data_IF_809611108030
#
_entry.id   IF_809611108030
#
_cell.length_a   1.000
_cell.length_b   1.000
_cell.length_c   1.000
_cell.angle_alpha   90.00
_cell.angle_beta   90.00
_cell.angle_gamma   90.00
#
_symmetry.space_group_name_H-M   'P 1'
#
loop_
_entity.id
_entity.type
_entity.pdbx_description
1 polymer ?
#
# COMPACT_ATOMS: atom_id res chain seq x y z
N UNK A 1 2.39 -60.64 -17.89
CA UNK A 1 1.32 -59.96 -18.42
C UNK A 1 0.62 -58.18 -18.12
N UNK A 2 1.89 -57.36 -18.35
CA UNK A 2 1.54 -55.67 -17.86
C UNK A 2 0.57 -55.40 -18.94
N UNK A 3 -0.25 -55.00 -18.34
CA UNK A 3 -1.43 -53.88 -18.22
C UNK A 3 -1.34 -52.44 -18.37
N UNK A 4 -1.22 -52.34 -19.25
CA UNK A 4 -0.72 -50.92 -19.88
C UNK A 4 -2.21 -50.26 -18.73
N UNK A 5 -2.11 -49.10 -17.72
CA UNK A 5 -3.68 -48.39 -17.02
C UNK A 5 -3.89 -47.29 -18.47
N UNK A 6 -5.59 -48.21 -18.27
CA UNK A 6 -6.33 -47.41 -19.41
C UNK A 6 -6.10 -46.30 -19.55
N UNK A 7 -5.58 -45.67 -20.75
CA UNK A 7 -6.06 -44.15 -21.44
C UNK A 7 -6.80 -43.66 -20.83
N UNK A 8 -7.91 -43.92 -20.57
CA UNK A 8 -9.34 -43.33 -20.17
C UNK A 8 -8.78 -43.16 -18.59
N UNK A 9 -8.32 -43.74 -18.15
CA UNK A 9 -7.95 -43.18 -16.50
C UNK A 9 -7.32 -41.90 -16.55
N UNK A 10 -6.11 -41.97 -17.36
CA UNK A 10 -5.22 -40.82 -17.91
C UNK A 10 -6.22 -39.51 -18.07
N UNK A 11 -6.98 -39.75 -19.47
CA UNK A 11 -8.17 -38.69 -19.89
C UNK A 11 -8.94 -38.24 -18.91
N UNK A 12 -9.36 -39.05 -17.92
CA UNK A 12 -10.78 -38.42 -16.87
C UNK A 12 -9.97 -37.68 -16.16
N UNK A 13 -8.51 -38.21 -15.44
CA UNK A 13 -7.71 -37.14 -14.71
C UNK A 13 -7.59 -36.14 -15.03
N UNK A 14 -6.99 -36.10 -16.53
CA UNK A 14 -6.86 -34.65 -17.14
C UNK A 14 -7.75 -33.40 -17.43
N UNK A 15 -8.88 -34.23 -17.58
CA UNK A 15 -10.25 -33.32 -17.61
C UNK A 15 -10.43 -32.87 -16.10
N UNK A 16 -10.93 -34.12 -15.04
CA UNK A 16 -10.70 -32.95 -13.67
C UNK A 16 -9.55 -32.42 -13.04
N UNK A 17 -8.67 -32.25 -13.81
CA UNK A 17 -7.22 -31.35 -13.27
C UNK A 17 -6.51 -32.37 -11.88
N UNK A 18 -6.54 -33.82 -12.25
CA UNK A 18 -5.85 -34.47 -11.07
C UNK A 18 -4.75 -35.21 -11.58
N UNK A 19 -4.30 -34.82 -12.67
CA UNK A 19 -2.97 -35.26 -13.35
C UNK A 19 -2.19 -33.90 -12.82
N UNK A 20 -0.72 -34.32 -11.88
CA UNK A 20 -0.61 -33.78 -11.00
C UNK A 20 1.20 -32.77 -12.30
N UNK A 21 1.24 -33.63 -13.31
CA UNK A 21 2.09 -32.93 -14.24
C UNK A 21 1.90 -33.63 -15.38
N UNK A 22 0.59 -33.04 -16.57
CA UNK A 22 0.62 -33.53 -17.81
C UNK A 22 1.87 -33.11 -18.65
N UNK A 23 2.00 -34.04 -19.44
CA UNK A 23 3.30 -33.50 -20.43
C UNK A 23 2.67 -32.80 -21.57
N UNK A 24 3.75 -31.91 -21.99
CA UNK A 24 2.71 -31.38 -23.08
C UNK A 24 2.68 -31.66 -24.27
N UNK A 25 2.91 -33.23 -24.46
CA UNK A 25 2.59 -34.29 -25.67
C UNK A 25 1.21 -34.95 -24.99
N UNK A 26 1.05 -35.44 -24.19
CA UNK A 26 -0.59 -35.63 -23.72
C UNK A 26 -1.56 -34.11 -23.95
N UNK A 27 -1.26 -33.32 -23.71
CA UNK A 27 -1.94 -32.10 -23.81
C UNK A 27 -2.54 -31.92 -24.98
N UNK A 28 -1.17 -31.78 -26.05
CA UNK A 28 -1.57 -31.80 -27.73
C UNK A 28 -2.27 -32.76 -28.08
N UNK A 29 -1.99 -34.06 -27.88
CA UNK A 29 -2.29 -35.34 -28.50
C UNK A 29 -3.90 -35.30 -27.91
N UNK A 30 -4.50 -34.84 -26.83
CA UNK A 30 -5.82 -34.49 -26.53
C UNK A 30 -6.33 -33.36 -26.97
N UNK A 31 -6.04 -32.43 -27.32
CA UNK A 31 -6.50 -31.30 -28.45
C UNK A 31 -6.78 -31.93 -29.99
N UNK A 32 -5.35 -32.49 -30.35
CA UNK A 32 -5.91 -33.03 -31.82
C UNK A 32 -6.94 -33.87 -31.57
N UNK A 33 -7.37 -34.82 -30.71
CA UNK A 33 -8.79 -35.42 -30.60
C UNK A 33 -9.56 -34.99 -30.86
N UNK A 34 -9.41 -33.65 -29.73
CA UNK A 34 -11.28 -32.91 -29.96
C UNK A 34 -10.69 -31.74 -30.88
N UNK A 35 -10.45 -32.32 -31.85
CA UNK A 35 -9.85 -31.17 -33.10
C UNK A 35 -9.57 -29.39 -32.64
N UNK A 36 -8.96 -29.48 -31.40
CA UNK A 36 -8.81 -28.23 -31.20
C UNK A 36 -7.58 -27.70 -31.19
N UNK A 37 -7.19 -26.69 -31.47
CA UNK A 37 -5.63 -26.02 -31.18
C UNK A 37 -5.54 -25.42 -29.99
N UNK A 38 -4.12 -24.85 -29.79
CA UNK A 38 -3.98 -24.31 -28.33
C UNK A 38 -3.86 -22.91 -28.22
N UNK A 39 -4.47 -22.32 -29.30
CA UNK A 39 -4.54 -20.91 -29.21
C UNK A 39 -6.64 -20.91 -28.48
N UNK A 40 -7.33 -21.79 -29.24
CA UNK A 40 -8.41 -22.24 -28.29
C UNK A 40 -8.58 -22.33 -27.14
N UNK A 41 -7.54 -22.97 -26.21
CA UNK A 41 -7.29 -22.49 -24.70
C UNK A 41 -6.82 -21.93 -24.36
N UNK A 42 -6.19 -20.89 -24.98
CA UNK A 42 -5.59 -19.84 -24.33
C UNK A 42 -6.13 -18.97 -24.49
N UNK A 43 -7.51 -18.53 -24.44
CA UNK A 43 -8.33 -17.60 -24.00
C UNK A 43 -8.83 -18.10 -22.51
N UNK A 44 -9.30 -18.96 -22.62
CA UNK A 44 -9.64 -19.54 -21.06
C UNK A 44 -8.42 -20.02 -19.54
N UNK A 45 -7.05 -20.47 -20.47
CA UNK A 45 -6.21 -20.72 -19.65
C UNK A 45 -5.47 -18.76 -19.43
N UNK A 46 -5.82 -17.98 -19.79
CA UNK A 46 -5.11 -16.70 -19.75
C UNK A 46 -5.84 -16.44 -18.14
N UNK A 47 -7.42 -16.92 -18.08
CA UNK A 47 -8.29 -16.33 -16.84
C UNK A 47 -7.45 -17.05 -15.55
N UNK A 48 -6.58 -18.24 -15.72
CA UNK A 48 -6.02 -18.97 -14.75
C UNK A 48 -4.80 -18.88 -14.28
N UNK A 49 -3.78 -18.21 -15.79
CA UNK A 49 -2.58 -17.91 -15.42
C UNK A 49 -2.07 -16.44 -15.63
N UNK A 50 -3.16 -15.95 -15.50
CA UNK A 50 -2.67 -14.27 -14.94
C UNK A 50 -3.47 -14.42 -13.19
N UNK A 51 -4.02 -15.41 -12.59
CA UNK A 51 -3.64 -15.36 -11.19
C UNK A 51 -2.38 -15.58 -10.55
N UNK A 52 -2.36 -14.81 -9.78
CA UNK A 52 -0.68 -15.03 -8.60
C UNK A 52 -1.04 -16.78 -8.03
N UNK A 53 0.02 -17.18 -7.89
CA UNK A 53 0.20 -18.75 -6.92
C UNK A 53 -0.63 -18.69 -5.80
N UNK A 54 -1.09 -20.00 -5.96
CA UNK A 54 -2.57 -20.46 -5.39
C UNK A 54 -2.06 -20.30 -3.61
N UNK A 55 -0.54 -20.48 -3.20
CA UNK A 55 -0.03 -19.97 -2.07
C UNK A 55 0.41 -18.84 -1.54
N UNK A 56 -0.19 -17.80 -2.47
CA UNK A 56 -0.41 -16.61 -1.91
C UNK A 56 -1.77 -16.08 -1.73
N UNK A 57 -2.94 -16.99 -1.83
CA UNK A 57 -4.20 -16.19 -1.84
C UNK A 57 -4.60 -15.81 -0.27
N UNK A 58 -4.32 -16.77 0.68
CA UNK A 58 -4.91 -16.78 1.54
C UNK A 58 -4.77 -15.34 2.71
N UNK A 59 -2.89 -14.73 2.43
CA UNK A 59 -2.23 -13.80 2.70
C UNK A 59 -2.68 -12.80 1.99
N UNK A 60 -2.65 -12.90 0.78
CA UNK A 60 -3.26 -11.64 0.14
C UNK A 60 -4.78 -11.16 0.51
N UNK A 61 -5.78 -12.46 0.89
CA UNK A 61 -7.01 -12.09 1.19
C UNK A 61 -7.69 -11.46 2.38
N UNK A 62 -6.31 -11.62 3.67
CA UNK A 62 -6.07 -11.47 5.14
C UNK A 62 -5.44 -9.67 4.62
N UNK A 63 -4.84 -9.38 3.67
CA UNK A 63 -4.17 -8.20 3.94
C UNK A 63 -5.20 -7.26 2.93
N UNK A 64 -5.95 -7.66 2.39
CA UNK A 64 -6.93 -7.11 1.32
C UNK A 64 -8.25 -7.24 2.22
N UNK A 65 -9.00 -8.08 3.03
CA UNK A 65 -9.41 -8.03 4.36
C UNK A 65 -9.72 -7.09 5.25
N UNK A 66 -8.76 -6.20 5.41
CA UNK A 66 -8.77 -5.28 5.65
C UNK A 66 -9.03 -3.79 5.39
N UNK A 67 -9.06 -4.36 4.40
CA UNK A 67 -9.83 -3.45 3.03
C UNK A 67 -11.14 -3.31 2.67
N UNK A 68 -12.32 -3.46 3.43
CA UNK A 68 -13.55 -3.35 3.18
C UNK A 68 -13.69 -2.29 2.75
N UNK A 69 -13.64 -1.56 1.38
CA UNK A 69 -14.53 -0.51 1.05
C UNK A 69 -13.63 0.17 -0.75
N UNK A 70 -12.27 -0.42 -0.88
CA UNK A 70 -11.85 0.52 -2.17
C UNK A 70 -11.40 -0.13 -3.08
N UNK A 71 -11.99 -1.66 -3.36
CA UNK A 71 -11.56 -2.65 -4.10
C UNK A 71 -10.63 -2.54 -5.33
N UNK A 72 -11.27 -1.22 -6.07
CA UNK A 72 -10.45 -1.54 -7.98
C UNK A 72 -9.25 -0.70 -7.77
N UNK A 73 -9.00 0.76 -6.87
CA UNK A 73 -7.86 1.23 -7.72
C UNK A 73 -6.41 0.91 -6.70
N UNK A 74 -6.57 1.00 -5.71
CA UNK A 74 -5.66 0.74 -4.59
C UNK A 74 -5.25 -0.34 -4.91
N UNK A 75 -5.98 -1.72 -4.90
CA UNK A 75 -5.69 -3.03 -5.19
C UNK A 75 -4.49 -2.96 -6.30
N UNK A 76 -4.87 -2.27 -7.52
CA UNK A 76 -4.23 -2.53 -8.56
C UNK A 76 -2.56 -1.64 -8.48
N UNK A 77 -3.03 -0.25 -7.61
CA UNK A 77 -1.57 0.16 -7.51
C UNK A 77 -0.50 -0.90 -6.63
N UNK A 78 -0.72 -1.66 -5.71
CA UNK A 78 -0.40 -2.59 -5.05
C UNK A 78 0.59 -3.66 -5.66
N UNK A 79 -0.52 -4.30 -6.93
CA UNK A 79 0.12 -5.18 -8.20
C UNK A 79 1.52 -4.42 -8.70
N UNK A 80 1.49 -2.85 -8.91
CA UNK A 80 2.69 -2.45 -9.71
C UNK A 80 3.35 -2.02 -8.53
N UNK A 81 3.49 -1.81 -7.31
CA UNK A 81 4.23 -1.77 -5.93
C UNK A 81 4.89 -3.32 -6.42
N UNK A 82 4.32 -4.53 -6.09
CA UNK A 82 4.90 -5.54 -5.91
C UNK A 82 5.89 -6.11 -6.94
N UNK A 83 5.28 -5.66 -8.34
CA UNK A 83 6.22 -6.02 -9.61
C UNK A 83 7.34 -4.86 -9.37
N UNK A 84 6.93 -3.87 -8.74
CA UNK A 84 8.13 -3.10 -9.02
C UNK A 84 9.58 -3.27 -8.24
N UNK A 85 8.70 -4.23 -6.64
CA UNK A 85 9.73 -4.21 -5.66
C UNK A 85 10.17 -5.19 -5.71
N UNK A 86 9.98 -6.49 -6.29
CA UNK A 86 10.67 -7.79 -6.81
C UNK A 86 11.29 -7.47 -8.04
N UNK A 87 10.97 -6.77 -8.87
CA UNK A 87 11.50 -7.07 -10.06
C UNK A 87 13.11 -6.21 -9.18
N UNK A 88 13.12 -5.18 -8.50
CA UNK A 88 14.41 -4.23 -8.29
C UNK A 88 15.36 -5.07 -7.39
N UNK A 89 14.42 -6.38 -6.32
CA UNK A 89 15.25 -6.70 -5.73
C UNK A 89 15.83 -8.18 -6.59
N UNK A 90 15.57 -8.27 -7.56
CA UNK A 90 16.33 -9.72 -8.36
C UNK A 90 17.13 -9.24 -9.32
N UNK A 91 16.91 -7.61 -9.43
CA UNK A 91 18.14 -7.21 -10.51
C UNK A 91 19.47 -7.01 -9.46
N UNK A 92 19.20 -6.64 -7.72
CA UNK A 92 20.07 -6.74 -6.95
C UNK A 92 20.28 -7.98 -6.22
N UNK A 93 20.05 -9.40 -6.96
CA UNK A 93 20.41 -10.66 -6.47
C UNK A 93 19.51 -10.90 -4.72
N UNK A 94 18.92 -9.95 -4.54
CA UNK A 94 18.12 -9.63 -3.17
C UNK A 94 17.10 -10.57 -3.21
N UNK A 95 16.91 -11.83 -2.20
CA UNK A 95 15.88 -12.90 -2.12
C UNK A 95 14.47 -11.85 -1.69
N UNK A 96 13.39 -12.50 -2.47
CA UNK A 96 12.01 -11.91 -2.47
C UNK A 96 11.71 -12.00 -0.68
N UNK A 97 11.12 -10.59 -0.29
CA UNK A 97 10.18 -10.51 0.63
C UNK A 97 9.19 -11.49 1.06
N UNK A 98 9.53 -11.90 2.07
CA UNK A 98 8.21 -13.05 3.14
C UNK A 98 6.80 -12.09 2.96
N UNK A 99 5.91 -13.02 2.68
CA UNK A 99 4.92 -12.83 2.65
C UNK A 99 4.14 -12.00 3.76
N UNK A 100 4.36 -12.11 4.90
CA UNK A 100 4.37 -11.65 5.90
C UNK A 100 4.81 -10.04 6.06
N UNK A 101 6.12 -9.82 5.88
CA UNK A 101 6.67 -8.63 5.85
C UNK A 101 6.01 -7.70 4.53
N UNK A 102 5.59 -8.48 3.29
CA UNK A 102 4.82 -7.37 2.23
C UNK A 102 3.52 -6.96 2.67
N UNK A 103 2.68 -7.96 3.46
CA UNK A 103 1.70 -7.43 3.81
C UNK A 103 1.62 -6.48 4.95
N UNK A 104 2.12 -6.84 5.88
CA UNK A 104 2.73 -5.42 7.41
C UNK A 104 3.19 -4.41 6.20
N UNK A 105 3.85 -3.83 5.12
CA UNK A 105 4.58 -3.26 4.57
C UNK A 105 3.37 -2.43 4.05
N UNK A 106 2.81 -2.99 3.22
CA UNK A 106 1.23 -2.46 2.53
C UNK A 106 0.28 -2.10 3.73
N UNK A 107 0.42 -2.58 4.49
CA UNK A 107 -1.04 -2.46 5.44
C UNK A 107 -0.34 -0.72 5.84
N UNK A 108 0.77 -1.21 6.71
CA UNK A 108 0.89 0.59 6.69
C UNK A 108 1.22 1.52 5.47
N UNK A 109 1.17 1.01 4.44
CA UNK A 109 1.42 2.08 3.29
C UNK A 109 -0.51 2.14 3.27
N UNK A 110 -1.11 1.57 3.10
CA UNK A 110 -2.68 1.93 3.16
C UNK A 110 -3.52 2.80 4.26
N UNK A 111 -2.54 2.41 5.23
CA UNK A 111 -2.69 3.11 6.21
C UNK A 111 -2.18 4.73 6.37
N UNK A 112 -1.23 4.89 5.79
CA UNK A 112 -0.70 5.68 5.43
C UNK A 112 -1.22 6.61 4.58
N UNK A 113 -1.84 6.09 3.53
CA UNK A 113 -2.29 7.07 2.58
C UNK A 113 -3.93 7.48 3.09
N UNK A 114 -4.70 6.36 4.17
CA UNK A 114 -6.09 7.00 4.14
C UNK A 114 -6.04 8.40 5.62
N UNK A 115 -4.50 7.95 6.23
CA UNK A 115 -4.29 9.13 6.75
C UNK A 115 -4.01 10.61 6.14
N UNK A 116 -3.05 10.65 4.76
CA UNK A 116 -3.16 11.43 4.27
C UNK A 116 -4.62 11.97 3.39
N UNK A 117 -5.72 10.82 3.01
CA UNK A 117 -7.26 11.71 2.65
C UNK A 117 -7.58 12.14 3.33
N UNK A 118 -7.46 11.79 5.08
CA UNK A 118 -8.25 12.43 5.59
C UNK A 118 -7.67 13.79 6.25
N UNK A 119 -6.33 13.84 6.25
CA UNK A 119 -5.38 15.03 6.93
C UNK A 119 -6.05 15.92 5.59
N UNK A 120 -6.01 15.68 3.95
CA UNK A 120 -6.48 16.45 2.84
C UNK A 120 -7.75 17.22 3.15
N UNK A 121 -8.53 16.48 3.63
CA UNK A 121 -10.06 17.18 3.95
C UNK A 121 -10.20 18.01 5.00
N UNK A 122 -9.37 17.59 5.95
CA UNK A 122 -9.61 18.09 7.70
C UNK A 122 -9.08 19.57 6.89
N UNK A 123 -7.80 19.70 6.27
CA UNK A 123 -7.14 21.12 5.83
C UNK A 123 -7.88 21.76 4.85
N UNK A 124 -8.90 20.99 4.19
CA UNK A 124 -9.65 21.79 3.05
C UNK A 124 -10.62 22.11 3.87
N UNK A 125 -11.15 21.70 4.71
CA UNK A 125 -12.57 22.02 5.26
C UNK A 125 -12.10 23.10 6.23
N UNK A 126 -10.57 23.11 6.89
CA UNK A 126 -10.50 24.25 7.61
C UNK A 126 -9.79 25.49 6.71
N UNK A 127 -9.42 25.50 5.85
CA UNK A 127 -9.32 26.67 4.63
C UNK A 127 -10.56 27.21 4.68
N UNK A 128 -11.70 26.61 4.36
CA UNK A 128 -12.73 27.15 3.53
C UNK A 128 -13.51 27.71 4.88
N UNK A 129 -13.33 27.51 5.59
CA UNK A 129 -13.56 28.58 7.46
C UNK A 129 -12.59 29.48 7.33
N UNK A 130 -11.56 29.45 7.27
CA UNK A 130 -10.25 30.46 7.30
C UNK A 130 -10.96 32.24 6.62
N UNK A 131 -12.20 32.21 6.15
CA UNK A 131 -12.66 33.32 5.24
C UNK A 131 -11.04 33.76 3.99
N UNK A 132 -10.57 33.30 3.97
CA UNK A 132 -9.45 33.13 3.11
C UNK A 132 -10.20 32.96 1.69
N UNK A 133 -9.80 33.91 0.76
CA UNK A 133 -9.93 33.76 -0.68
C UNK A 133 -9.25 32.01 -1.48
N UNK A 134 -9.94 31.11 -1.19
CA UNK A 134 -9.41 29.52 -1.02
C UNK A 134 -8.80 29.45 -2.89
N UNK A 135 -7.60 29.99 -2.74
CA UNK A 135 -6.81 30.26 -4.18
C UNK A 135 -5.67 29.00 -4.08
N UNK A 136 -4.97 28.45 -5.10
CA UNK A 136 -4.70 26.96 -5.25
C UNK A 136 -3.05 27.59 -4.25
N UNK A 137 -2.47 28.91 -4.24
CA UNK A 137 -1.58 28.85 -3.46
C UNK A 137 -1.97 28.22 -1.53
N UNK A 138 -2.92 29.25 -1.35
CA UNK A 138 -3.51 28.77 0.32
C UNK A 138 -4.08 27.17 0.34
N UNK A 139 -4.46 26.86 -0.73
CA UNK A 139 -4.92 25.32 -0.58
C UNK A 139 -3.58 24.78 -0.50
N UNK A 140 -2.82 24.83 -1.14
CA UNK A 140 -1.25 24.03 -1.12
C UNK A 140 -0.34 24.15 0.09
N UNK A 141 -0.26 25.60 0.23
CA UNK A 141 0.60 25.54 1.62
C UNK A 141 -0.19 25.38 2.65
N UNK A 142 -1.39 25.31 3.05
CA UNK A 142 -2.27 24.90 3.88
C UNK A 142 -2.03 23.16 4.10
N UNK A 143 -1.97 22.90 3.31
CA UNK A 143 -1.83 21.30 2.78
C UNK A 143 -0.52 21.04 3.12
N UNK A 144 0.91 21.10 2.83
CA UNK A 144 1.68 21.42 3.29
C UNK A 144 2.33 21.94 4.72
N UNK A 145 1.58 22.64 5.18
CA UNK A 145 1.74 22.63 6.39
C UNK A 145 1.26 21.75 7.31
N UNK A 146 -0.03 21.24 7.02
CA UNK A 146 -0.59 20.28 7.63
C UNK A 146 0.47 18.88 7.77
N UNK A 147 0.88 18.52 6.38
CA UNK A 147 1.70 17.21 6.53
C UNK A 147 3.08 18.08 7.17
N UNK A 148 3.81 19.11 7.19
CA UNK A 148 4.82 19.53 8.06
C UNK A 148 4.19 18.94 9.35
N UNK A 149 3.18 19.15 10.38
CA UNK A 149 2.77 19.21 11.37
C UNK A 149 2.46 17.74 12.16
N UNK A 150 1.57 16.65 11.17
CA UNK A 150 1.90 15.50 11.05
C UNK A 150 2.52 14.69 11.29
N UNK A 151 4.11 15.08 10.65
CA UNK A 151 5.20 14.45 10.54
C UNK A 151 6.07 14.87 11.94
N UNK A 152 5.89 16.14 12.36
CA UNK A 152 6.12 16.47 13.50
C UNK A 152 5.47 15.77 14.69
N UNK A 153 4.56 15.50 14.48
CA UNK A 153 3.74 14.70 15.27
C UNK A 153 4.10 13.00 15.59
N UNK A 154 4.78 12.47 14.56
CA UNK A 154 4.94 11.46 14.35
C UNK A 154 6.22 11.16 15.19
N UNK A 155 7.25 11.60 14.51
CA UNK A 155 8.60 11.93 14.55
C UNK A 155 8.58 11.74 16.48
N UNK A 156 7.88 12.42 17.39
CA UNK A 156 8.06 13.17 18.57
C UNK A 156 7.21 11.59 19.10
N UNK A 157 6.35 10.71 18.49
CA UNK A 157 6.08 9.82 19.05
C UNK A 157 7.18 8.36 19.28
N UNK A 158 7.66 8.61 17.63
CA UNK A 158 8.78 7.32 17.58
C UNK A 158 10.09 7.01 18.68
N UNK A 159 10.49 9.42 18.82
CA UNK A 159 11.49 9.13 19.87
C UNK A 159 10.87 9.15 21.28
N UNK A 160 9.68 9.09 21.90
CA UNK A 160 8.97 8.99 23.22
C UNK A 160 9.30 7.58 23.45
N UNK A 161 8.59 6.10 22.05
CA UNK A 161 8.23 5.20 22.29
C UNK A 161 9.77 4.27 22.16
N UNK A 162 10.92 4.90 21.55
CA UNK A 162 12.58 4.42 21.85
C UNK A 162 13.44 5.29 23.27
N UNK A 163 12.23 5.89 23.63
CA UNK A 163 13.08 6.59 24.81
C UNK A 163 13.26 5.73 26.06
N UNK A 164 12.35 4.38 25.81
CA UNK A 164 12.51 3.56 27.14
C UNK A 164 13.49 2.28 26.82
N UNK A 165 14.01 2.67 25.51
CA UNK A 165 15.49 1.33 25.24
C UNK A 165 16.51 2.64 24.96
N UNK A 166 17.51 2.93 25.37
CA UNK A 166 18.90 3.29 25.54
C UNK A 166 18.93 4.91 25.31
N UNK A 167 19.78 5.79 25.60
CA UNK A 167 20.38 7.10 24.94
C UNK A 167 21.50 6.58 25.67
N UNK A 168 22.97 5.85 25.21
CA UNK A 168 24.33 6.61 24.98
C UNK A 168 24.43 7.56 23.71
N UNK A 169 25.06 8.67 24.15
CA UNK A 169 25.59 9.79 23.53
C UNK A 169 25.03 9.91 21.93
N UNK A 170 24.55 11.08 22.43
CA UNK A 170 23.92 12.88 20.64
C UNK A 170 23.27 13.50 20.89
N UNK A 171 23.30 13.88 20.45
CA UNK A 171 22.99 15.76 20.22
C UNK A 171 21.13 15.81 20.95
N UNK A 172 20.83 16.30 21.93
CA UNK A 172 19.43 16.46 22.71
C UNK A 172 18.06 16.66 21.52
N UNK A 173 17.50 15.61 21.42
CA UNK A 173 16.55 15.26 20.97
C UNK A 173 15.48 16.84 21.06
N UNK A 174 14.90 16.83 19.60
CA UNK A 174 13.99 18.20 19.49
C UNK A 174 12.92 17.49 20.22
N UNK A 175 12.27 18.76 20.76
CA UNK A 175 10.86 18.67 21.57
C UNK A 175 9.90 18.89 20.78
N UNK A 176 8.41 18.29 20.48
CA UNK A 176 7.46 18.31 20.19
C UNK A 176 6.87 20.30 19.76
N UNK A 177 7.40 20.86 21.19
CA UNK A 177 7.29 22.20 20.89
C UNK A 177 7.82 22.88 19.66
N UNK A 178 9.62 22.60 19.58
CA UNK A 178 10.48 22.80 18.62
C UNK A 178 10.12 22.48 17.49
N UNK A 179 9.53 21.17 16.95
CA UNK A 179 9.22 20.84 15.50
C UNK A 179 8.15 21.44 14.83
N UNK A 180 7.10 22.01 16.28
CA UNK A 180 6.15 22.10 15.43
C UNK A 180 6.59 24.01 15.20
N UNK A 181 7.11 24.49 16.11
CA UNK A 181 7.94 25.80 15.67
C UNK A 181 8.74 25.64 14.22
N UNK A 182 9.20 24.71 14.19
CA UNK A 182 10.17 24.57 12.93
C UNK A 182 9.32 24.27 11.61
N UNK A 183 8.18 23.57 11.97
CA UNK A 183 7.10 23.37 11.24
C UNK A 183 6.41 24.81 10.27
N UNK A 184 6.06 25.78 11.42
CA UNK A 184 5.62 26.29 11.57
C UNK A 184 6.35 27.74 10.43
N UNK A 185 7.64 27.76 10.80
CA UNK A 185 8.80 28.64 10.65
C UNK A 185 9.32 28.64 8.74
N UNK A 186 9.22 26.78 8.80
CA UNK A 186 9.16 26.68 7.36
C UNK A 186 8.21 26.90 6.55
N UNK A 187 6.57 26.70 6.88
CA UNK A 187 5.58 27.26 6.21
C UNK A 187 5.87 28.81 5.99
N UNK A 188 5.70 29.52 6.82
CA UNK A 188 5.98 30.81 6.70
C UNK A 188 6.89 31.15 5.77
N UNK A 189 8.28 30.54 5.80
CA UNK A 189 9.30 30.71 4.49
C UNK A 189 8.60 30.38 2.79
N UNK A 190 7.84 29.33 2.67
CA UNK A 190 7.34 29.14 1.35
C UNK A 190 6.45 29.91 1.21
N UNK A 191 5.46 31.00 2.14
CA UNK A 191 4.87 31.52 1.42
C UNK A 191 4.25 32.55 2.59
N UNK A 192 5.21 33.91 2.64
CA UNK A 192 5.34 34.49 3.21
C UNK A 192 3.62 35.80 3.16
N UNK A 193 2.66 35.80 4.20
CA UNK A 193 2.13 36.63 4.48
C UNK A 193 0.53 36.03 3.74
N UNK A 194 0.92 34.73 3.05
CA UNK A 194 -0.06 33.68 2.12
C UNK A 194 -1.27 32.97 3.64
N UNK A 195 -0.67 32.77 4.53
CA UNK A 195 -1.45 32.30 5.86
C UNK A 195 -1.48 32.95 7.01
N UNK A 196 -2.17 33.67 7.59
CA UNK A 196 -2.24 34.55 8.91
C UNK A 196 -2.02 33.85 10.09
N UNK A 197 -1.42 34.27 11.29
CA UNK A 197 -0.99 33.32 12.57
C UNK A 197 -2.22 32.52 12.73
N UNK A 198 -3.35 33.30 13.05
CA UNK A 198 -4.54 32.63 12.83
C UNK A 198 -4.75 31.61 12.55
N UNK A 199 -4.94 31.55 11.00
CA UNK A 199 -4.88 30.47 10.32
C UNK A 199 -3.46 29.48 10.99
N UNK A 200 -2.31 29.48 10.73
CA UNK A 200 -1.84 28.59 11.26
C UNK A 200 -1.83 27.80 12.25
N UNK A 201 -2.66 28.46 13.16
CA UNK A 201 -3.08 28.38 14.83
C UNK A 201 -4.22 27.20 14.87
N UNK A 202 -5.51 27.83 13.66
CA UNK A 202 -6.67 26.88 13.28
C UNK A 202 -6.21 25.80 12.66
N UNK A 203 -5.40 25.45 11.69
CA UNK A 203 -4.71 24.51 10.97
C UNK A 203 -3.91 23.25 11.73
N UNK A 204 -3.17 24.32 12.77
CA UNK A 204 -2.45 22.84 13.61
C UNK A 204 -3.42 22.77 14.64
N UNK A 205 -4.23 23.06 15.25
CA UNK A 205 -5.23 22.10 16.06
C UNK A 205 -5.99 21.38 15.61
N UNK A 206 -6.63 21.51 14.70
CA UNK A 206 -7.36 20.83 13.47
C UNK A 206 -6.49 19.32 12.98
N UNK A 207 -5.25 19.86 12.62
CA UNK A 207 -4.31 18.63 12.48
C UNK A 207 -3.59 17.15 14.07
N UNK A 208 -4.03 18.58 14.71
CA UNK A 208 -3.51 17.87 15.88
C UNK A 208 -4.24 16.97 16.26
N UNK A 209 -5.88 17.44 16.46
CA UNK A 209 -7.12 16.49 17.12
C UNK A 209 -7.16 14.96 15.96
N UNK A 210 -7.15 15.75 14.56
CA UNK A 210 -6.88 14.35 13.95
C UNK A 210 -5.73 13.60 13.68
N UNK A 211 -4.90 13.68 14.41
CA UNK A 211 -3.75 12.61 14.65
C UNK A 211 -4.36 12.19 15.85
N UNK A 212 -4.61 12.68 16.88
CA UNK A 212 -5.01 11.77 18.35
C UNK A 212 -6.37 11.26 17.72
N UNK A 213 -7.18 11.39 17.18
CA UNK A 213 -8.14 10.38 16.73
C UNK A 213 -7.68 9.21 16.16
N UNK A 214 -6.74 9.51 15.12
CA UNK A 214 -6.00 8.35 14.26
C UNK A 214 -5.70 7.08 14.92
N UNK A 215 -5.13 7.57 16.22
CA UNK A 215 -4.47 6.73 17.06
C UNK A 215 -5.68 4.90 17.76
N UNK A 216 -5.25 4.11 17.39
CA UNK A 216 -5.31 2.98 17.89
C UNK A 216 -5.56 2.86 19.73
N UNK A 217 -6.61 2.92 20.31
CA UNK A 217 -6.53 3.17 22.00
C UNK A 217 -5.69 1.88 22.55
#
# INVERSE_FOLDING_TARGET
MNRKPSFNLHLSRLENGKLSQPSLRLVADYLRACRASFNDILVPLAQYTNLPPLREKPDREVALAGLAGDYSRDASRLEVYDRKTEAARKRVGQKPVAPAKRAAALSRQLRSAQDQRRLSRVVESEVNRLGVAPTLTVRKLALDYGRMVWRALEQTEEAESRSTKQTKRGRPRKTRAERLRDAEARAKALGPGVLTGKAYRQLRTAVERLYEDSRPR
#
